data_IF_456221123233
#
_entry.id   IF_456221123233
#
_cell.length_a   1.000
_cell.length_b   1.000
_cell.length_c   1.000
_cell.angle_alpha   90.00
_cell.angle_beta   90.00
_cell.angle_gamma   90.00
#
_symmetry.space_group_name_H-M   'P 1'
#
loop_
_entity.id
_entity.type
_entity.pdbx_description
1 polymer ?
#
# COMPACT_ATOMS: atom_id res chain seq x y z
N UNK A 1 21.66 -32.38 -49.18
CA UNK A 1 22.49 -31.50 -48.12
C UNK A 1 21.38 -30.68 -47.70
N UNK A 2 20.12 -30.84 -46.30
CA UNK A 2 19.26 -30.22 -45.96
C UNK A 2 20.17 -29.63 -44.61
N UNK A 3 19.76 -28.18 -44.28
CA UNK A 3 20.20 -27.49 -43.38
C UNK A 3 19.82 -27.80 -42.20
N UNK A 4 20.64 -28.38 -41.19
CA UNK A 4 20.54 -28.62 -39.58
C UNK A 4 20.36 -26.98 -38.98
N UNK A 5 19.08 -26.49 -39.14
CA UNK A 5 18.97 -25.08 -38.92
C UNK A 5 17.87 -24.79 -37.75
N UNK A 6 17.16 -25.66 -37.10
CA UNK A 6 16.02 -24.86 -36.26
C UNK A 6 15.97 -26.47 -34.73
N UNK A 7 16.71 -25.75 -34.13
CA UNK A 7 16.76 -26.18 -32.77
C UNK A 7 17.82 -25.61 -31.78
N UNK A 8 17.23 -23.97 -32.21
CA UNK A 8 18.17 -23.07 -31.04
C UNK A 8 16.81 -22.41 -30.56
N UNK A 9 16.04 -23.11 -29.40
CA UNK A 9 15.07 -23.00 -28.33
C UNK A 9 15.70 -21.44 -28.01
N UNK A 10 15.41 -20.44 -28.37
CA UNK A 10 15.73 -19.10 -27.61
C UNK A 10 15.77 -19.45 -26.04
N UNK A 11 17.09 -19.20 -25.62
CA UNK A 11 17.27 -19.17 -23.88
C UNK A 11 16.58 -18.07 -23.40
N UNK A 12 15.80 -16.78 -24.43
CA UNK A 12 15.37 -15.94 -23.97
C UNK A 12 13.86 -16.18 -23.26
N UNK A 13 13.47 -17.25 -24.24
CA UNK A 13 11.40 -17.45 -23.64
C UNK A 13 11.73 -18.11 -22.34
N UNK A 14 12.36 -18.98 -22.49
CA UNK A 14 12.53 -20.16 -21.06
C UNK A 14 12.67 -19.01 -19.82
N UNK A 15 13.75 -18.50 -20.01
CA UNK A 15 13.74 -17.03 -19.17
C UNK A 15 12.83 -16.51 -18.32
N UNK A 16 11.99 -15.77 -19.28
CA UNK A 16 10.61 -14.99 -19.14
C UNK A 16 10.07 -15.87 -18.69
N UNK A 17 9.53 -17.40 -18.75
CA UNK A 17 8.35 -17.94 -18.88
C UNK A 17 8.74 -18.42 -17.39
N UNK A 18 9.90 -18.41 -16.49
CA UNK A 18 10.23 -18.26 -15.53
C UNK A 18 10.27 -17.50 -14.71
N UNK A 19 10.52 -16.30 -15.15
CA UNK A 19 9.98 -15.48 -14.55
C UNK A 19 8.67 -14.69 -14.18
N UNK A 20 7.78 -15.59 -15.17
CA UNK A 20 6.34 -15.23 -15.00
C UNK A 20 5.78 -15.70 -14.22
N UNK A 21 6.46 -16.95 -13.87
CA UNK A 21 5.76 -18.23 -13.28
C UNK A 21 6.21 -18.11 -11.53
N UNK A 22 7.44 -17.41 -11.22
CA UNK A 22 7.93 -16.65 -9.90
C UNK A 22 7.07 -15.78 -9.51
N UNK A 23 6.46 -15.03 -10.21
CA UNK A 23 5.69 -13.86 -10.04
C UNK A 23 4.48 -14.27 -9.87
N UNK A 24 3.69 -15.26 -10.41
CA UNK A 24 2.57 -15.57 -10.18
C UNK A 24 2.28 -16.09 -9.23
N UNK A 25 3.63 -16.99 -8.42
CA UNK A 25 3.77 -17.71 -7.36
C UNK A 25 3.74 -16.91 -6.19
N UNK A 26 4.32 -15.90 -6.11
CA UNK A 26 5.25 -14.73 -5.42
C UNK A 26 3.42 -14.27 -5.52
N UNK A 27 2.69 -14.05 -5.96
CA UNK A 27 1.36 -13.08 -6.13
C UNK A 27 0.50 -14.08 -5.25
N UNK A 28 0.38 -15.39 -5.66
CA UNK A 28 -0.73 -16.52 -4.64
C UNK A 28 -0.26 -16.65 -3.43
N UNK A 29 1.05 -16.77 -3.37
CA UNK A 29 1.84 -16.65 -1.70
C UNK A 29 1.06 -15.71 -1.03
N UNK A 30 1.62 -14.50 -1.29
CA UNK A 30 1.70 -13.19 -0.79
C UNK A 30 0.06 -13.09 -0.33
N UNK A 31 -1.04 -12.69 -1.45
CA UNK A 31 -2.29 -12.86 -1.68
C UNK A 31 -2.63 -13.47 -0.48
N UNK A 32 -2.58 -15.15 -0.71
CA UNK A 32 -2.95 -16.20 0.89
C UNK A 32 -2.76 -15.37 1.99
N UNK A 33 -1.73 -15.12 2.73
CA UNK A 33 -0.87 -14.49 3.60
C UNK A 33 -1.82 -13.30 3.74
N UNK A 34 -2.17 -12.28 2.94
CA UNK A 34 -3.11 -11.02 2.86
C UNK A 34 -4.74 -11.63 3.05
N UNK A 35 -4.82 -12.39 2.66
CA UNK A 35 -6.33 -13.14 3.26
C UNK A 35 -6.23 -13.30 4.21
N UNK A 36 -5.25 -14.25 4.84
CA UNK A 36 -5.13 -14.98 6.17
C UNK A 36 -5.73 -13.65 7.23
N UNK A 37 -4.45 -12.49 6.95
CA UNK A 37 -4.16 -11.56 7.94
C UNK A 37 -5.51 -10.55 8.18
N UNK A 38 -6.25 -10.57 6.63
CA UNK A 38 -7.46 -9.67 6.84
C UNK A 38 -8.72 -10.46 7.00
N UNK A 39 -8.68 -11.78 7.25
CA UNK A 39 -10.23 -12.77 7.31
C UNK A 39 -10.85 -12.14 8.27
N UNK A 40 -10.82 -11.76 9.03
CA UNK A 40 -11.98 -11.48 9.74
C UNK A 40 -12.48 -9.82 9.36
N UNK A 41 -12.29 -8.77 8.59
CA UNK A 41 -12.20 -7.71 7.60
C UNK A 41 -12.83 -8.18 6.82
N UNK A 42 -12.88 -9.23 5.76
CA UNK A 42 -13.16 -9.90 4.82
C UNK A 42 -14.83 -10.14 4.88
N UNK A 43 -15.48 -10.65 6.38
CA UNK A 43 -16.50 -11.14 6.36
C UNK A 43 -17.29 -9.95 6.87
N UNK A 44 -16.57 -8.69 7.14
CA UNK A 44 -17.67 -7.31 7.35
C UNK A 44 -17.51 -6.16 5.99
N UNK A 45 -18.39 -6.19 5.27
CA UNK A 45 -18.26 -5.83 4.26
C UNK A 45 -18.11 -3.65 4.88
N UNK A 46 -18.06 -3.17 4.18
CA UNK A 46 -17.61 -1.36 4.53
C UNK A 46 -17.30 -1.36 5.71
N UNK A 47 -16.42 -2.42 6.28
CA UNK A 47 -15.02 -1.94 7.57
C UNK A 47 -13.66 -1.54 6.73
N UNK A 48 -13.18 -1.06 7.25
CA UNK A 48 -11.89 -0.25 6.43
C UNK A 48 -11.01 -1.06 6.26
N UNK A 49 -10.77 -2.19 7.18
CA UNK A 49 -10.04 -3.09 6.47
C UNK A 49 -10.40 -3.66 5.20
N UNK A 50 -11.35 -4.23 4.94
CA UNK A 50 -12.37 -4.90 3.90
C UNK A 50 -11.54 -3.93 2.96
N UNK A 51 -11.86 -2.54 2.57
CA UNK A 51 -11.12 -1.97 1.59
C UNK A 51 -9.70 -1.53 1.28
N UNK A 52 -9.08 -1.59 2.58
CA UNK A 52 -7.12 -2.24 2.61
C UNK A 52 -7.52 -3.09 2.30
N UNK A 53 -7.78 -4.73 2.34
CA UNK A 53 -7.42 -5.38 1.85
C UNK A 53 -6.87 -5.46 0.30
N UNK A 54 -8.23 -4.91 -0.75
CA UNK A 54 -8.48 -4.08 -2.39
C UNK A 54 -7.35 -3.35 -2.59
N UNK A 55 -6.70 -2.52 -1.56
CA UNK A 55 -5.59 -2.30 -1.84
C UNK A 55 -4.57 -2.69 -1.76
N UNK A 56 -4.08 -3.10 -0.72
CA UNK A 56 -2.83 -4.35 -1.20
C UNK A 56 -3.09 -5.25 -2.05
N UNK A 57 -3.67 -5.80 -2.30
CA UNK A 57 -3.74 -6.63 -3.52
C UNK A 57 -3.65 -5.21 -4.81
N UNK A 58 -4.10 -4.96 -5.05
CA UNK A 58 -4.12 -3.79 -6.38
C UNK A 58 -2.39 -3.42 -6.36
N UNK A 59 -1.92 -2.73 -5.18
CA UNK A 59 -0.54 -2.53 -4.29
C UNK A 59 0.43 -3.69 -5.11
N UNK A 60 0.10 -4.94 -4.86
CA UNK A 60 1.34 -6.24 -4.52
C UNK A 60 1.18 -6.57 -5.89
N UNK A 61 -0.13 -6.93 -6.84
CA UNK A 61 0.21 -6.76 -8.47
C UNK A 61 0.73 -5.97 -9.21
N UNK A 62 0.61 -4.51 -8.85
CA UNK A 62 1.48 -3.01 -9.35
C UNK A 62 2.57 -3.32 -9.05
N UNK A 63 3.30 -3.67 -8.17
CA UNK A 63 5.08 -4.10 -7.40
C UNK A 63 5.20 -5.04 -8.38
N UNK A 64 4.61 -6.06 -8.32
CA UNK A 64 4.80 -7.84 -9.49
C UNK A 64 5.08 -7.47 -10.78
N UNK A 65 4.02 -6.46 -11.12
CA UNK A 65 3.99 -6.44 -12.63
C UNK A 65 5.55 -5.37 -12.92
N UNK A 66 6.01 -4.79 -12.56
CA UNK A 66 6.82 -3.87 -12.49
C UNK A 66 8.28 -4.28 -11.79
N UNK A 67 8.19 -5.78 -11.28
CA UNK A 67 9.84 -5.74 -10.68
C UNK A 67 10.95 -5.89 -11.18
N UNK A 68 10.34 -5.92 -12.82
CA UNK A 68 11.81 -6.37 -13.48
C UNK A 68 12.27 -5.08 -14.01
N UNK A 69 11.83 -3.75 -14.08
CA UNK A 69 12.01 -2.45 -14.33
C UNK A 69 12.75 -2.03 -13.25
N UNK A 70 12.22 -2.03 -11.88
CA UNK A 70 13.26 -1.45 -11.14
C UNK A 70 14.24 -1.17 -11.22
N UNK A 71 14.79 -1.06 -11.36
CA UNK A 71 16.84 -1.09 -12.06
C UNK A 71 16.79 -0.50 -12.75
N UNK A 72 15.94 -0.87 -13.66
CA UNK A 72 16.28 -0.13 -15.71
C UNK A 72 16.26 1.21 -15.49
N UNK A 73 17.52 1.65 -16.15
CA UNK A 73 17.62 3.04 -16.49
C UNK A 73 17.39 3.97 -15.14
N UNK A 74 18.48 3.71 -13.87
CA UNK A 74 17.93 4.51 -12.59
C UNK A 74 18.18 5.79 -12.64
N UNK A 75 18.70 6.10 -13.43
CA UNK A 75 18.77 7.67 -13.56
C UNK A 75 18.38 8.23 -14.74
N UNK A 76 17.07 7.91 -15.43
CA UNK A 76 15.89 8.72 -15.98
C UNK A 76 15.03 9.71 -15.22
N UNK A 77 14.50 10.64 -15.47
CA UNK A 77 14.28 11.38 -14.79
C UNK A 77 12.52 10.79 -13.98
N UNK A 78 12.14 9.90 -14.91
CA UNK A 78 11.17 9.23 -14.24
C UNK A 78 11.23 8.16 -13.47
N UNK A 79 12.19 7.81 -13.25
CA UNK A 79 13.11 6.44 -11.95
C UNK A 79 13.34 7.40 -11.22
N UNK A 80 13.60 8.93 -11.72
CA UNK A 80 14.34 9.86 -10.19
C UNK A 80 12.81 9.96 -9.19
N UNK A 81 11.61 10.81 -9.81
CA UNK A 81 10.47 10.46 -8.89
C UNK A 81 9.75 9.46 -8.54
N UNK A 82 10.31 8.33 -9.28
CA UNK A 82 9.57 7.02 -8.46
C UNK A 82 10.37 6.56 -7.36
N UNK A 83 12.39 7.07 -7.59
CA UNK A 83 12.44 6.96 -5.99
C UNK A 83 12.33 7.82 -5.17
N UNK A 84 11.97 8.81 -5.22
CA UNK A 84 11.51 10.15 -4.62
C UNK A 84 10.50 9.76 -3.97
N UNK A 85 9.06 8.55 -5.01
CA UNK A 85 7.92 8.53 -4.28
C UNK A 85 8.22 7.53 -2.84
N UNK A 86 8.96 6.46 -3.60
CA UNK A 86 9.49 4.89 -2.72
C UNK A 86 10.06 5.31 -1.28
N UNK A 87 10.99 6.63 -1.45
CA UNK A 87 11.49 6.80 -0.12
C UNK A 87 10.75 7.44 0.88
N UNK A 88 9.62 8.64 -0.04
CA UNK A 88 8.57 9.26 1.18
C UNK A 88 7.49 8.03 1.69
N UNK A 89 7.56 7.02 0.53
CA UNK A 89 6.81 5.97 1.24
C UNK A 89 7.38 5.19 2.84
N UNK A 90 8.94 4.88 2.75
CA UNK A 90 9.54 4.21 3.50
C UNK A 90 9.62 5.27 4.89
N UNK A 91 9.76 6.84 4.22
CA UNK A 91 10.14 7.46 5.68
C UNK A 91 7.96 7.50 6.49
N UNK A 92 7.27 7.77 5.48
CA UNK A 92 6.09 7.44 6.07
C UNK A 92 5.55 6.46 7.44
N UNK A 93 5.96 5.35 6.31
CA UNK A 93 5.58 4.55 7.25
C UNK A 93 6.65 3.43 8.62
N UNK A 94 7.68 4.00 8.20
CA UNK A 94 8.69 4.11 9.64
C UNK A 94 8.31 5.06 10.54
N UNK A 95 8.15 6.16 10.28
CA UNK A 95 7.81 7.60 11.00
C UNK A 95 6.47 6.88 11.63
N UNK A 96 5.46 7.00 10.96
CA UNK A 96 4.02 6.69 11.39
C UNK A 96 3.82 5.65 12.28
N UNK A 97 4.65 4.29 12.41
CA UNK A 97 4.71 2.77 12.91
C UNK A 97 5.54 3.58 14.26
N UNK A 98 6.59 4.34 14.04
CA UNK A 98 7.32 4.63 15.40
C UNK A 98 6.09 5.11 15.87
N UNK A 99 5.33 6.29 15.63
CA UNK A 99 4.25 7.01 16.82
C UNK A 99 3.41 6.62 17.07
N UNK A 100 2.92 5.58 16.04
CA UNK A 100 1.67 4.87 16.82
C UNK A 100 1.99 3.46 18.06
N UNK A 101 3.19 3.28 17.60
CA UNK A 101 3.91 2.55 18.77
C UNK A 101 4.33 3.23 20.11
N UNK A 102 4.71 4.26 20.12
CA UNK A 102 5.44 5.18 21.15
C UNK A 102 4.06 5.92 22.19
N UNK A 103 3.67 6.17 21.05
CA UNK A 103 2.56 7.65 21.49
C UNK A 103 1.25 7.05 21.61
N UNK A 104 0.89 6.37 20.57
CA UNK A 104 -0.46 5.71 20.40
C UNK A 104 -0.53 4.93 21.72
N UNK A 105 0.08 3.90 22.30
CA UNK A 105 0.07 2.87 22.92
C UNK A 105 -1.13 1.66 22.74
N UNK A 106 -0.76 1.11 21.69
CA UNK A 106 -1.09 -0.40 21.43
C UNK A 106 -2.54 -1.03 22.63
N UNK A 107 -3.14 -0.71 22.79
CA UNK A 107 -4.08 -1.65 23.71
C UNK A 107 -4.65 -3.25 22.92
N UNK A 108 -3.91 -4.22 23.63
CA UNK A 108 -4.78 -5.25 22.85
C UNK A 108 -6.28 -5.50 23.52
N UNK A 109 -6.31 -5.05 24.52
CA UNK A 109 -7.69 -4.82 24.87
C UNK A 109 -8.97 -4.65 24.20
N UNK A 110 -8.74 -3.75 23.44
CA UNK A 110 -9.71 -2.98 22.43
C UNK A 110 -9.90 -4.09 21.23
N UNK A 111 -11.42 -4.65 21.82
CA UNK A 111 -12.20 -5.51 21.24
C UNK A 111 -12.43 -5.25 19.91
N UNK A 112 -11.94 -4.31 19.18
CA UNK A 112 -12.11 -4.07 17.40
C UNK A 112 -11.62 -5.28 16.55
N UNK A 113 -12.11 -6.57 16.46
CA UNK A 113 -11.19 -7.65 15.99
C UNK A 113 -10.96 -7.23 14.44
N UNK A 114 -11.37 -6.30 13.59
CA UNK A 114 -10.87 -5.58 12.14
C UNK A 114 -9.49 -4.75 12.11
N UNK A 115 -9.23 -4.03 13.53
CA UNK A 115 -7.47 -3.41 13.58
C UNK A 115 -7.03 -4.41 13.63
N UNK A 116 -5.46 -3.66 13.20
CA UNK A 116 -4.70 -4.60 13.11
C UNK A 116 -4.19 -3.89 14.55
N UNK A 117 -2.76 -4.84 15.46
CA UNK A 117 -2.42 -4.73 16.55
C UNK A 117 -1.84 -3.46 16.45
N UNK A 118 -1.37 -2.79 15.53
CA UNK A 118 -1.13 -1.21 15.63
C UNK A 118 -2.05 -0.58 15.69
N UNK A 119 -3.27 -0.54 15.27
CA UNK A 119 -4.21 0.19 15.14
C UNK A 119 -5.30 0.43 16.46
N UNK A 120 -4.86 -0.26 17.01
CA UNK A 120 -5.66 -0.68 18.30
C UNK A 120 -4.89 0.85 19.51
N UNK A 121 -4.73 1.76 18.88
CA UNK A 121 -4.63 2.91 20.19
C UNK A 121 -5.31 2.89 20.51
N UNK A 122 -4.86 3.84 22.07
CA UNK A 122 -5.34 4.21 23.28
C UNK A 122 -5.59 5.48 23.57
N UNK A 123 -4.63 6.12 22.73
CA UNK A 123 -4.26 7.47 22.71
C UNK A 123 -4.71 8.01 21.55
N UNK A 124 -4.98 9.21 20.95
CA UNK A 124 -5.01 9.86 19.71
C UNK A 124 -3.55 10.57 19.40
N UNK A 125 -2.87 9.79 18.25
CA UNK A 125 -1.41 10.35 18.21
C UNK A 125 -2.14 11.81 17.08
N UNK A 126 -1.39 13.20 17.23
CA UNK A 126 -1.39 14.40 16.47
C UNK A 126 -0.10 15.11 16.37
N UNK A 127 0.97 14.29 16.51
CA UNK A 127 2.38 14.57 16.44
C UNK A 127 3.35 14.23 15.11
N UNK A 128 3.93 14.95 14.67
CA UNK A 128 4.88 14.27 13.93
C UNK A 128 4.08 14.83 12.55
N UNK A 129 4.45 13.32 11.69
CA UNK A 129 3.73 13.36 10.19
C UNK A 129 2.13 13.38 10.49
N UNK A 130 1.32 13.32 11.38
CA UNK A 130 -0.28 13.48 12.34
C UNK A 130 -0.35 14.39 12.60
N UNK A 131 0.49 15.22 12.58
CA UNK A 131 0.06 17.46 12.91
C UNK A 131 -0.51 17.31 11.71
N UNK A 132 -0.43 17.01 10.54
CA UNK A 132 -0.25 17.52 9.36
C UNK A 132 -1.41 16.61 8.55
N UNK A 133 -1.06 15.57 8.82
CA UNK A 133 -2.28 14.33 7.79
C UNK A 133 -2.81 13.61 9.06
N UNK A 134 -3.56 12.84 8.48
CA UNK A 134 -4.53 11.97 9.08
C UNK A 134 -3.99 10.13 9.41
N UNK A 135 -3.43 10.43 8.53
CA UNK A 135 -3.30 8.40 7.27
C UNK A 135 -1.95 8.44 7.20
N UNK A 136 -1.03 8.56 7.77
CA UNK A 136 0.38 8.57 7.03
C UNK A 136 0.72 7.67 6.78
N UNK A 137 0.53 6.57 7.25
CA UNK A 137 0.14 4.95 6.74
C UNK A 137 -0.31 5.22 5.27
N UNK A 138 -1.32 5.19 5.28
CA UNK A 138 -2.29 4.76 4.11
C UNK A 138 -1.80 5.93 2.67
N UNK A 139 -1.04 7.40 3.78
CA UNK A 139 -0.01 8.43 2.42
C UNK A 139 1.15 7.27 1.79
N UNK A 140 1.69 6.43 2.40
CA UNK A 140 2.89 5.90 2.19
C UNK A 140 2.37 4.96 1.47
N UNK A 141 1.45 4.15 1.13
CA UNK A 141 0.87 2.83 0.43
C UNK A 141 0.38 3.64 -1.13
N UNK A 142 -0.13 4.68 -0.99
CA UNK A 142 -0.59 6.03 -2.11
C UNK A 142 1.03 5.89 -2.68
N UNK A 143 1.74 6.45 -2.18
CA UNK A 143 3.18 6.93 -2.87
C UNK A 143 4.52 5.67 -2.98
N UNK A 144 3.83 4.70 -2.65
CA UNK A 144 4.20 3.46 -2.93
C UNK A 144 3.67 2.93 -4.25
N UNK A 145 1.97 3.02 -4.46
CA UNK A 145 1.55 2.39 -5.72
C UNK A 145 2.30 3.90 -7.10
N UNK A 146 2.14 4.70 -6.36
CA UNK A 146 2.49 5.87 -7.78
C UNK A 146 4.16 5.62 -7.78
N UNK A 147 4.99 5.08 -6.76
CA UNK A 147 5.84 4.90 -7.21
C UNK A 147 6.45 3.57 -7.57
N UNK A 148 5.54 2.51 -7.48
CA UNK A 148 6.00 1.39 -8.42
C UNK A 148 5.40 1.65 -10.03
N UNK A 149 4.07 2.29 -9.94
CA UNK A 149 3.69 2.57 -11.32
C UNK A 149 4.58 3.32 -12.14
N UNK A 150 5.11 4.30 -11.52
CA UNK A 150 6.08 5.14 -12.37
C UNK A 150 7.71 4.11 -12.83
N UNK A 151 7.77 2.97 -12.28
CA UNK A 151 8.85 1.92 -12.46
C UNK A 151 9.07 1.76 -14.02
N UNK A 152 7.51 1.43 -14.86
CA UNK A 152 7.33 1.25 -15.70
C UNK A 152 5.74 1.57 -16.27
N UNK A 153 5.46 2.71 -16.71
CA UNK A 153 3.95 3.03 -16.92
C UNK A 153 3.27 2.43 -18.00
N UNK A 154 2.05 1.81 -17.51
CA UNK A 154 1.32 0.82 -18.58
C UNK A 154 -0.08 0.99 -18.36
N UNK A 155 -0.84 0.78 -19.59
CA UNK A 155 -2.92 1.15 -19.00
C UNK A 155 -2.94 -0.13 -17.87
N UNK A 156 -2.55 -1.09 -17.59
CA UNK A 156 -2.48 -2.09 -16.75
C UNK A 156 -2.13 -1.16 -15.37
N UNK A 157 -1.06 -1.09 -15.11
CA UNK A 157 -0.05 0.22 -14.25
C UNK A 157 -1.40 1.04 -13.62
N UNK A 158 -1.47 1.79 -14.50
CA UNK A 158 -2.61 3.26 -14.45
C UNK A 158 -4.13 2.34 -13.73
N UNK A 159 -4.41 1.74 -14.38
CA UNK A 159 -5.70 1.32 -13.21
C UNK A 159 -5.31 0.28 -12.55
N UNK A 160 -4.38 -0.08 -12.01
CA UNK A 160 -4.42 -0.79 -10.35
C UNK A 160 -3.76 0.44 -9.35
N UNK A 161 -2.91 1.40 -10.07
CA UNK A 161 -2.77 2.53 -9.58
C UNK A 161 -4.34 3.57 -8.95
N UNK A 162 -4.69 3.59 -10.31
CA UNK A 162 -6.30 4.64 -9.69
C UNK A 162 -6.47 3.88 -8.69
N UNK A 163 -7.32 1.96 -8.42
CA UNK A 163 -7.48 1.34 -8.11
C UNK A 163 -7.34 1.12 -6.50
N UNK A 164 -5.95 1.39 -6.49
CA UNK A 164 -5.33 1.40 -5.52
C UNK A 164 -5.33 2.58 -4.49
N UNK A 165 -5.74 3.94 -5.44
CA UNK A 165 -5.54 5.20 -4.33
C UNK A 165 -7.22 5.00 -4.33
N UNK A 166 -8.31 4.43 -4.92
CA UNK A 166 -9.54 4.38 -5.04
C UNK A 166 -9.86 3.57 -3.56
N UNK A 167 -9.20 2.35 -3.44
CA UNK A 167 -9.65 1.78 -2.39
C UNK A 167 -8.79 2.41 -0.86
N UNK A 168 -7.94 2.92 -0.82
CA UNK A 168 -7.13 3.81 0.14
C UNK A 168 -7.83 5.20 0.44
N UNK A 169 -8.60 5.44 -0.19
CA UNK A 169 -9.58 6.60 0.15
C UNK A 169 -10.53 6.42 0.60
N UNK A 170 -11.51 4.61 0.13
CA UNK A 170 -12.23 4.41 0.83
C UNK A 170 -12.00 3.73 2.15
N UNK A 171 -11.09 2.97 2.36
CA UNK A 171 -10.22 2.87 3.74
C UNK A 171 -10.55 3.83 4.69
N UNK A 172 -9.71 5.18 4.20
CA UNK A 172 -9.68 6.05 5.51
C UNK A 172 -10.79 7.13 5.76
N UNK A 173 -11.97 6.67 4.63
CA UNK A 173 -13.30 7.49 4.74
C UNK A 173 -14.06 6.53 6.05
N UNK A 174 -13.71 5.02 6.28
CA UNK A 174 -14.24 4.11 7.08
C UNK A 174 -13.12 4.54 8.23
N UNK A 175 -12.15 4.35 8.04
CA UNK A 175 -11.32 4.46 9.47
C UNK A 175 -11.67 5.58 10.17
N UNK A 176 -11.72 7.05 9.52
CA UNK A 176 -12.38 8.42 10.25
C UNK A 176 -13.68 7.96 11.06
N UNK A 177 -14.54 7.46 9.95
CA UNK A 177 -16.00 6.76 10.87
C UNK A 177 -15.65 6.35 12.31
N UNK A 178 -15.04 5.44 12.43
CA UNK A 178 -15.20 4.55 13.31
C UNK A 178 -13.70 5.40 14.22
N UNK A 179 -12.58 5.78 14.12
CA UNK A 179 -12.16 6.74 14.87
C UNK A 179 -12.80 8.43 15.52
N UNK A 180 -13.94 8.67 14.45
CA UNK A 180 -14.95 9.19 15.00
C UNK A 180 -15.66 8.52 16.70
N UNK A 181 -16.51 7.65 16.12
CA UNK A 181 -17.24 6.65 17.49
C UNK A 181 -16.32 6.64 18.20
N UNK A 182 -14.64 6.39 18.66
CA UNK A 182 -13.82 6.03 19.37
C UNK A 182 -13.37 7.10 20.39
N UNK A 183 -12.84 8.06 19.93
CA UNK A 183 -12.70 9.29 20.45
C UNK A 183 -13.47 10.09 20.14
N UNK A 184 -14.21 10.69 19.37
CA UNK A 184 -16.05 11.55 19.72
C UNK A 184 -14.82 12.88 19.14
N UNK A 185 -15.49 13.90 20.38
CA UNK A 185 -15.33 15.38 19.73
C UNK A 185 -13.71 15.58 19.45
N UNK A 186 -12.78 14.77 20.44
CA UNK A 186 -11.78 15.14 20.23
C UNK A 186 -10.84 14.35 19.05
N UNK A 187 -11.11 13.17 18.69
CA UNK A 187 -10.80 13.84 16.74
C UNK A 187 -11.80 14.53 16.20
N UNK A 188 -12.82 14.98 16.16
CA UNK A 188 -13.25 15.61 14.83
C UNK A 188 -12.90 17.44 15.56
N UNK A 189 -12.13 17.73 15.84
CA UNK A 189 -11.43 18.55 16.25
C UNK A 189 -10.03 18.80 16.11
N UNK A 190 -9.36 17.34 15.86
CA UNK A 190 -8.22 16.87 15.12
C UNK A 190 -8.30 17.00 13.53
N UNK A 191 -9.62 16.61 12.71
CA UNK A 191 -9.78 16.68 11.55
C UNK A 191 -9.99 17.72 11.34
N UNK A 192 -10.39 18.74 12.04
CA UNK A 192 -10.22 20.29 11.27
C UNK A 192 -9.35 21.17 10.95
N UNK A 193 -7.94 20.64 11.51
CA UNK A 193 -6.44 21.03 11.57
C UNK A 193 -5.77 20.22 10.75
N UNK A 194 -6.18 19.36 10.63
CA UNK A 194 -5.33 18.54 9.13
C UNK A 194 -6.11 17.32 8.30
N UNK A 195 -5.24 17.29 7.01
CA UNK A 195 -5.85 16.57 6.01
C UNK A 195 -5.61 15.56 5.85
N UNK A 196 -6.12 14.69 4.81
CA UNK A 196 -5.98 13.24 4.68
C UNK A 196 -5.27 12.34 4.65
N UNK A 197 -4.22 13.02 3.27
CA UNK A 197 -3.35 12.32 2.96
C UNK A 197 -1.98 13.14 2.73
N UNK A 198 -2.39 14.23 1.93
CA UNK A 198 -1.12 15.14 1.54
C UNK A 198 -1.62 16.55 2.11
N UNK A 199 -0.34 16.90 3.30
CA UNK A 199 -0.34 18.04 3.57
C UNK A 199 -0.23 19.39 2.65
N UNK A 200 -1.71 19.96 3.46
CA UNK A 200 -2.09 21.12 2.91
C UNK A 200 -2.99 21.27 1.77
N UNK A 201 -3.46 19.98 0.77
CA UNK A 201 -3.91 19.84 -0.31
C UNK A 201 -5.03 18.78 0.30
N UNK A 202 -4.69 17.75 0.58
CA UNK A 202 -6.01 16.71 0.24
C UNK A 202 -5.78 15.89 1.88
#
# INVERSE_FOLDING_TARGET
>A
MEPICKMIVRPTTLCQEKHKMIRVMTFAIVSAFLIYVSRKSLFRPHSHGFYRFFAWESILALVLLNVLHWFKKPFSPQQIISWLFLLISIFLVAHGVHLLRVIGKPNQNRSDAELLALEKTSSLVTVGAYKYIRHPLYSSLLFLAWGAFLKHPSWIGLLLAFFSSLFLLLTAKNDESECLQYFGNAYQTYMQGTKRFIPFLF
#
